data_IF_045186334592
#
_entry.id   IF_045186334592
#
_cell.length_a   1.000
_cell.length_b   1.000
_cell.length_c   1.000
_cell.angle_alpha   90.00
_cell.angle_beta   90.00
_cell.angle_gamma   90.00
#
_symmetry.space_group_name_H-M   'P 1'
#
loop_
_entity.id
_entity.type
_entity.pdbx_description
1 polymer ?
#
# COMPACT_ATOMS: atom_id res chain seq x y z
N UNK A 1 25.99 14.14 -19.17
CA UNK A 1 25.39 14.92 -18.61
C UNK A 1 24.24 14.67 -17.82
N UNK A 2 24.03 14.06 -16.41
CA UNK A 2 22.59 13.26 -16.23
C UNK A 2 21.72 14.71 -15.78
N UNK A 3 21.06 15.06 -16.31
CA UNK A 3 19.89 16.31 -15.47
C UNK A 3 19.63 16.11 -14.93
N UNK A 4 19.87 17.03 -13.32
CA UNK A 4 19.18 16.98 -12.12
C UNK A 4 17.61 17.40 -12.33
N UNK A 5 17.25 16.61 -12.37
CA UNK A 5 15.39 16.00 -12.56
C UNK A 5 15.04 17.49 -11.49
N UNK A 6 15.01 18.22 -11.94
CA UNK A 6 14.12 19.55 -10.84
C UNK A 6 12.83 19.23 -10.96
N UNK A 7 12.28 19.15 -9.15
CA UNK A 7 10.93 18.73 -9.06
C UNK A 7 10.05 20.20 -9.70
N UNK A 8 9.41 20.03 -10.13
CA UNK A 8 8.56 21.01 -10.73
C UNK A 8 8.11 21.57 -9.58
N UNK A 9 7.76 23.05 -9.26
CA UNK A 9 7.06 23.71 -8.54
C UNK A 9 5.77 23.64 -9.10
N UNK A 10 4.37 23.68 -7.95
CA UNK A 10 3.00 23.70 -8.59
C UNK A 10 2.32 24.90 -8.17
N UNK A 11 2.51 25.33 -6.91
CA UNK A 11 1.52 26.24 -5.69
C UNK A 11 2.50 27.69 -5.78
N UNK A 12 2.40 28.62 -6.17
CA UNK A 12 2.17 29.94 -6.19
C UNK A 12 1.16 30.01 -4.54
N UNK A 13 1.16 30.19 -3.38
CA UNK A 13 0.11 30.50 -1.99
C UNK A 13 0.77 30.35 -0.53
N UNK A 14 1.51 29.80 -0.90
CA UNK A 14 2.23 30.01 0.85
C UNK A 14 3.51 29.88 1.01
N UNK A 15 4.68 30.92 1.76
CA UNK A 15 5.99 30.78 1.40
C UNK A 15 6.92 30.03 1.62
N UNK A 16 5.97 28.58 1.49
CA UNK A 16 6.97 27.41 0.78
C UNK A 16 6.78 26.75 -0.42
N UNK A 17 7.84 26.18 -0.93
CA UNK A 17 7.95 25.27 -2.31
C UNK A 17 7.21 24.22 -1.62
N UNK A 18 6.11 23.77 -2.63
CA UNK A 18 5.41 22.09 -2.79
C UNK A 18 5.82 21.06 -3.78
N UNK A 19 5.92 19.94 -3.65
CA UNK A 19 6.27 18.96 -4.58
C UNK A 19 5.67 18.01 -4.81
N UNK A 20 5.15 17.71 -5.92
CA UNK A 20 4.56 16.78 -6.63
C UNK A 20 5.41 15.36 -5.89
N UNK A 21 5.02 14.16 -5.19
CA UNK A 21 5.83 12.79 -4.95
C UNK A 21 5.11 11.93 -4.92
N UNK A 22 5.71 10.96 -5.69
CA UNK A 22 5.24 9.22 -5.68
C UNK A 22 5.89 8.30 -4.17
N UNK A 23 4.75 8.17 -3.25
CA UNK A 23 5.20 7.15 -1.93
C UNK A 23 4.04 5.69 -2.21
N UNK A 24 4.42 4.78 -2.15
CA UNK A 24 4.44 3.09 -1.78
C UNK A 24 4.59 2.67 -0.80
N UNK A 25 3.46 3.06 0.51
CA UNK A 25 4.02 2.97 2.28
C UNK A 25 3.92 1.51 2.49
N UNK A 26 3.26 0.21 1.30
CA UNK A 26 3.83 -1.15 2.18
C UNK A 26 4.56 -1.89 1.37
N UNK A 27 5.72 -2.32 1.84
CA UNK A 27 6.54 -2.57 1.10
C UNK A 27 7.24 -3.78 2.30
N UNK A 28 7.32 -5.07 1.84
CA UNK A 28 7.74 -6.40 2.40
C UNK A 28 8.69 -6.25 2.39
N UNK A 29 9.74 -6.80 3.42
CA UNK A 29 11.42 -7.83 3.32
C UNK A 29 10.93 -9.27 3.62
N UNK A 30 11.82 -9.92 2.28
CA UNK A 30 11.76 -11.50 2.23
C UNK A 30 12.77 -11.77 3.26
N UNK A 31 14.00 -11.27 2.95
CA UNK A 31 15.07 -11.80 3.79
C UNK A 31 16.11 -10.59 4.28
N UNK A 32 16.89 -10.85 5.29
CA UNK A 32 17.77 -9.69 5.93
C UNK A 32 18.98 -9.85 4.30
N UNK A 33 20.35 -8.87 4.71
CA UNK A 33 21.09 -9.07 3.95
C UNK A 33 22.24 -10.41 4.27
N UNK A 34 22.25 -10.46 5.76
CA UNK A 34 22.42 -12.21 5.92
C UNK A 34 21.52 -13.13 5.64
N UNK A 35 20.59 -13.35 4.49
CA UNK A 35 19.95 -14.19 4.18
C UNK A 35 18.97 -14.76 5.42
N UNK A 36 18.77 -13.90 6.38
CA UNK A 36 17.77 -14.78 7.53
C UNK A 36 16.29 -13.84 6.95
N UNK A 37 15.41 -15.37 6.87
CA UNK A 37 14.06 -15.00 6.76
C UNK A 37 13.63 -13.89 7.24
N UNK A 38 12.85 -13.28 7.07
CA UNK A 38 11.69 -12.05 7.51
C UNK A 38 9.95 -12.57 7.13
N UNK A 39 9.62 -11.58 5.92
CA UNK A 39 8.68 -12.74 5.29
C UNK A 39 8.47 -13.99 4.42
N UNK A 40 8.34 -14.83 5.32
CA UNK A 40 8.55 -16.24 4.36
C UNK A 40 7.74 -16.06 2.73
N UNK A 41 6.58 -16.00 2.60
CA UNK A 41 5.97 -15.89 1.48
C UNK A 41 6.05 -14.41 0.46
N UNK A 42 7.94 -14.02 0.96
CA UNK A 42 8.28 -12.60 -0.15
C UNK A 42 9.38 -13.17 -0.74
N UNK A 43 9.80 -12.64 -2.13
CA UNK A 43 11.18 -13.33 -2.98
C UNK A 43 12.46 -12.88 -2.36
N UNK A 44 13.43 -13.96 -2.10
CA UNK A 44 14.54 -14.02 -1.41
C UNK A 44 15.37 -12.38 -1.40
N UNK A 45 15.18 -11.81 -3.12
CA UNK A 45 15.72 -10.94 -3.01
C UNK A 45 15.56 -9.26 -2.11
N UNK A 46 14.45 -9.92 -1.87
CA UNK A 46 13.45 -8.10 -1.34
C UNK A 46 13.78 -8.37 0.08
N UNK A 47 15.21 -7.37 -0.01
CA UNK A 47 16.23 -6.87 0.81
C UNK A 47 15.86 -5.45 1.48
N UNK A 48 16.51 -4.76 2.12
CA UNK A 48 16.17 -3.60 2.26
C UNK A 48 17.05 -2.91 1.12
N UNK A 49 18.03 -2.71 1.09
CA UNK A 49 19.12 -2.22 0.27
C UNK A 49 18.53 -2.49 -1.52
N UNK A 50 18.06 -3.42 -2.18
CA UNK A 50 17.37 -3.76 -3.20
C UNK A 50 15.92 -2.98 -3.01
N UNK A 51 15.22 -3.01 -1.93
CA UNK A 51 14.20 -1.82 -2.10
C UNK A 51 14.54 -0.65 -2.05
N UNK A 52 15.58 -0.15 -1.63
CA UNK A 52 16.58 1.42 -2.07
C UNK A 52 16.49 1.33 -3.35
N UNK A 53 17.14 0.95 -3.83
CA UNK A 53 17.70 0.70 -5.38
C UNK A 53 16.47 0.51 -6.13
N UNK A 54 15.53 -0.38 -6.14
CA UNK A 54 14.47 -0.63 -7.25
C UNK A 54 13.54 0.97 -6.95
N UNK A 55 13.40 0.84 -6.22
CA UNK A 55 12.74 2.74 -6.08
C UNK A 55 13.56 3.94 -6.75
N UNK A 56 14.54 3.95 -6.54
CA UNK A 56 15.30 5.12 -7.03
C UNK A 56 15.26 5.13 -8.67
N UNK A 57 16.41 3.82 -8.95
CA UNK A 57 16.57 3.63 -10.87
C UNK A 57 15.60 2.81 -11.14
N UNK A 58 14.34 1.90 -10.79
CA UNK A 58 13.38 1.41 -11.84
C UNK A 58 11.96 2.09 -11.75
N UNK A 59 11.39 1.97 -10.05
CA UNK A 59 10.48 2.33 -10.09
C UNK A 59 9.82 4.06 -10.29
N UNK A 60 10.98 4.76 -9.80
CA UNK A 60 10.65 6.57 -9.53
C UNK A 60 10.17 7.07 -8.36
N UNK A 61 9.79 6.10 -7.44
CA UNK A 61 9.08 6.06 -6.13
C UNK A 61 9.62 6.90 -5.31
N UNK A 62 9.41 8.10 -4.69
CA UNK A 62 10.64 9.28 -3.86
C UNK A 62 10.14 9.01 -2.64
N UNK A 63 9.11 8.63 -1.95
CA UNK A 63 8.75 7.83 -0.22
C UNK A 63 8.39 6.64 -0.42
N UNK A 64 9.41 5.36 0.54
CA UNK A 64 8.80 4.22 0.29
C UNK A 64 8.89 4.10 2.34
N UNK A 65 7.35 3.03 2.20
CA UNK A 65 7.50 2.41 3.72
C UNK A 65 7.54 0.86 3.51
N UNK A 66 8.95 0.68 4.23
CA UNK A 66 9.53 -0.47 4.44
C UNK A 66 8.66 -0.81 5.64
N UNK A 67 7.87 -1.93 5.45
CA UNK A 67 6.96 -2.38 7.05
C UNK A 67 7.55 -3.66 7.88
N UNK A 68 8.91 -4.13 7.53
CA UNK A 68 9.60 -5.21 8.56
C UNK A 68 10.63 -4.62 9.28
N UNK A 69 10.92 -3.39 9.29
CA UNK A 69 11.70 -2.84 10.19
C UNK A 69 11.74 -3.10 11.83
N UNK A 70 10.99 -3.49 12.06
CA UNK A 70 11.23 -4.12 13.71
C UNK A 70 11.60 -5.13 13.72
N UNK A 71 12.16 -6.04 12.84
CA UNK A 71 13.22 -7.29 12.98
C UNK A 71 14.16 -7.07 13.44
N UNK A 72 15.02 -7.40 14.44
CA UNK A 72 16.06 -7.32 14.80
C UNK A 72 17.45 -7.63 13.92
N UNK A 73 17.04 -8.30 13.14
CA UNK A 73 17.79 -8.61 11.55
C UNK A 73 18.01 -7.41 10.49
N UNK A 74 16.57 -7.18 10.29
CA UNK A 74 16.49 -5.53 9.40
C UNK A 74 17.35 -4.50 10.31
N UNK A 75 17.22 -4.47 11.49
CA UNK A 75 17.42 -3.38 12.23
C UNK A 75 19.18 -3.34 11.69
N UNK A 76 19.62 -4.62 12.03
CA UNK A 76 21.24 -4.61 11.90
C UNK A 76 21.44 -4.20 10.56
N UNK A 77 20.45 -4.44 9.61
CA UNK A 77 20.84 -4.39 8.06
C UNK A 77 20.74 -3.13 7.39
N UNK A 78 19.69 -1.87 8.29
CA UNK A 78 19.37 -0.42 8.56
C UNK A 78 20.92 -0.29 8.77
N UNK A 79 21.71 -0.62 10.20
CA UNK A 79 22.37 0.22 10.58
C UNK A 79 23.75 -0.19 9.96
N UNK A 80 24.31 -1.11 9.41
CA UNK A 80 25.05 -1.58 7.92
C UNK A 80 24.71 -0.27 6.92
N UNK A 81 23.45 -0.16 6.44
CA UNK A 81 23.53 0.09 5.31
C UNK A 81 23.63 1.61 5.06
N UNK A 82 23.32 2.55 6.73
CA UNK A 82 23.62 3.83 7.42
C UNK A 82 25.45 4.05 7.35
N UNK A 83 25.85 3.13 7.21
CA UNK A 83 27.54 3.12 7.17
C UNK A 83 28.27 2.65 6.17
N UNK A 84 27.85 2.79 5.06
CA UNK A 84 28.11 2.76 3.30
C UNK A 84 28.12 4.05 3.60
N UNK A 85 27.22 5.04 4.18
CA UNK A 85 27.33 6.55 3.61
C UNK A 85 26.54 6.77 2.23
N UNK A 86 26.08 5.61 1.84
CA UNK A 86 25.24 6.03 1.29
C UNK A 86 23.51 6.76 0.97
N UNK A 87 23.56 6.93 2.33
CA UNK A 87 22.28 6.87 3.53
C UNK A 87 22.99 7.39 4.57
N UNK A 88 21.68 8.58 4.81
CA UNK A 88 21.56 9.47 6.31
C UNK A 88 20.18 9.51 6.28
N UNK A 89 20.17 9.46 8.08
CA UNK A 89 18.57 9.30 8.65
C UNK A 89 18.63 11.29 8.90
N UNK A 90 17.66 11.61 8.45
CA UNK A 90 17.15 13.61 8.37
C UNK A 90 16.39 13.80 9.81
N UNK A 91 16.72 14.66 10.18
CA UNK A 91 15.75 15.25 11.50
C UNK A 91 14.28 15.10 11.14
N UNK A 92 14.23 15.30 10.17
CA UNK A 92 12.43 15.85 10.30
C UNK A 92 11.76 13.82 9.72
N UNK A 93 12.66 12.76 10.30
CA UNK A 93 12.52 11.46 10.09
C UNK A 93 12.38 11.32 8.59
N UNK A 94 12.90 9.96 8.83
CA UNK A 94 13.24 8.85 7.21
C UNK A 94 14.75 9.31 7.31
N UNK A 95 15.21 7.63 6.20
CA UNK A 95 16.53 7.78 5.87
C UNK A 95 16.31 7.92 4.35
N UNK A 96 17.45 8.58 4.00
CA UNK A 96 17.34 9.15 2.55
C UNK A 96 18.65 8.58 1.44
N UNK A 97 18.05 7.82 0.81
CA UNK A 97 19.33 7.04 0.11
C UNK A 97 19.58 7.92 -1.19
N UNK A 98 20.85 8.01 -1.14
CA UNK A 98 21.40 9.12 -2.82
C UNK A 98 20.63 10.14 -2.76
N UNK A 99 20.25 10.78 -1.94
CA UNK A 99 19.40 12.48 -2.17
C UNK A 99 18.04 12.53 -3.05
N UNK A 100 17.73 10.97 -2.86
CA UNK A 100 16.44 10.83 -4.11
C UNK A 100 15.31 10.46 -3.36
N UNK A 101 15.25 9.08 -2.32
CA UNK A 101 14.36 8.02 -2.48
C UNK A 101 14.77 8.64 -0.56
N UNK A 102 13.55 8.73 -0.24
CA UNK A 102 13.10 9.04 1.53
C UNK A 102 12.40 6.93 2.04
N UNK A 103 13.49 6.54 2.90
CA UNK A 103 12.73 5.34 3.20
C UNK A 103 12.02 6.04 4.59
N UNK A 104 10.68 5.01 5.01
CA UNK A 104 9.85 5.46 6.22
C UNK A 104 9.93 4.14 7.01
N UNK A 105 10.28 4.11 8.21
CA UNK A 105 10.35 2.39 8.74
C UNK A 105 9.46 2.41 9.33
N UNK A 106 8.92 1.03 9.05
CA UNK A 106 7.68 0.60 9.67
C UNK A 106 7.64 -0.76 9.98
N UNK A 107 6.25 -1.19 10.43
CA UNK A 107 6.52 -2.83 10.98
C UNK A 107 4.82 -3.02 10.81
N UNK A 108 4.51 -4.28 10.12
CA UNK A 108 3.26 -4.46 9.79
C UNK A 108 3.24 -5.67 11.50
N UNK A 109 1.93 -4.98 11.79
CA UNK A 109 1.51 -6.25 13.37
C UNK A 109 0.17 -6.54 13.03
N UNK A 110 0.23 -7.97 13.25
CA UNK A 110 -1.19 -8.75 13.47
C UNK A 110 -1.56 -8.38 14.84
N UNK A 111 -2.57 -8.12 15.02
CA UNK A 111 -3.70 -7.94 16.29
C UNK A 111 -4.82 -8.85 16.08
N UNK A 112 -5.20 -9.70 17.46
CA UNK A 112 -6.66 -9.92 17.47
C UNK A 112 -7.85 -9.41 18.08
N UNK A 113 -8.77 -9.44 17.59
CA UNK A 113 -9.98 -8.67 18.15
C UNK A 113 -11.11 -9.27 18.08
N UNK A 114 -11.92 -8.63 19.18
CA UNK A 114 -13.19 -9.39 19.18
C UNK A 114 -14.37 -9.16 18.71
N UNK A 115 -14.75 -9.90 17.47
CA UNK A 115 -16.01 -9.37 16.69
C UNK A 115 -17.38 -9.29 17.07
N UNK A 116 -18.07 -9.21 16.86
CA UNK A 116 -19.37 -8.59 16.93
C UNK A 116 -19.97 -9.85 17.27
N UNK A 117 -19.72 -10.65 17.41
CA UNK A 117 -20.35 -12.48 17.45
C UNK A 117 -19.45 -12.77 18.17
N UNK A 118 -18.77 -12.43 19.01
CA UNK A 118 -17.94 -13.05 19.90
C UNK A 118 -16.65 -14.13 19.11
N UNK A 119 -16.68 -14.00 17.90
CA UNK A 119 -15.49 -14.44 17.58
C UNK A 119 -14.25 -13.49 17.35
N UNK A 120 -13.19 -14.20 17.23
CA UNK A 120 -12.39 -13.21 17.50
C UNK A 120 -11.13 -13.34 16.01
N UNK A 121 -11.59 -12.07 15.53
CA UNK A 121 -11.02 -12.20 13.87
C UNK A 121 -9.53 -11.39 14.21
N UNK A 122 -8.94 -11.46 13.15
CA UNK A 122 -7.19 -10.73 13.14
C UNK A 122 -7.69 -9.46 11.88
N UNK A 123 -6.07 -8.44 12.11
CA UNK A 123 -6.00 -7.33 11.30
C UNK A 123 -4.70 -7.08 11.66
N UNK A 124 -4.32 -6.76 10.09
CA UNK A 124 -2.52 -5.87 10.10
C UNK A 124 -2.96 -4.22 10.56
N UNK A 125 -1.77 -4.15 10.86
CA UNK A 125 -1.53 -2.50 11.17
C UNK A 125 -0.59 -2.44 10.47
N UNK A 126 -0.52 -1.24 9.68
CA UNK A 126 1.04 -0.99 9.73
C UNK A 126 1.57 0.23 10.60
N UNK A 127 2.66 -0.13 11.36
CA UNK A 127 3.40 0.91 12.38
C UNK A 127 4.39 1.62 11.42
N UNK A 128 4.39 3.20 11.63
CA UNK A 128 5.46 3.65 10.48
C UNK A 128 6.30 4.52 12.13
N UNK A 129 7.35 4.69 11.86
CA UNK A 129 8.22 6.11 13.10
C UNK A 129 9.37 6.30 11.84
N UNK A 130 9.40 7.65 12.77
CA UNK A 130 10.35 8.53 12.09
C UNK A 130 11.96 8.42 12.42
N UNK A 131 12.12 7.55 13.62
CA UNK A 131 14.22 7.59 13.23
C UNK A 131 14.28 5.66 13.69
N UNK A 132 15.52 5.74 13.33
CA UNK A 132 15.73 4.10 13.77
C UNK A 132 15.50 3.69 15.12
N UNK A 133 16.10 4.82 15.79
CA UNK A 133 16.07 5.01 17.51
C UNK A 133 14.55 4.54 17.90
N UNK A 134 13.60 5.13 17.36
CA UNK A 134 12.22 4.96 17.88
C UNK A 134 11.86 3.61 17.38
N UNK A 135 11.95 2.78 16.64
CA UNK A 135 11.65 1.50 15.99
C UNK A 135 12.96 0.55 16.49
N UNK A 136 13.80 0.92 17.24
CA UNK A 136 14.36 -0.34 17.83
C UNK A 136 13.69 0.14 19.62
N UNK A 137 13.46 1.04 20.19
CA UNK A 137 12.33 0.98 21.43
C UNK A 137 11.22 0.17 20.73
N UNK A 138 10.55 0.65 20.05
CA UNK A 138 9.25 -0.47 19.65
C UNK A 138 9.77 -1.62 19.44
N UNK A 139 10.42 -2.44 18.76
CA UNK A 139 10.96 -3.62 18.62
C UNK A 139 11.29 -4.21 19.88
N UNK A 140 12.12 -3.82 20.68
CA UNK A 140 11.96 -4.23 21.93
C UNK A 140 10.80 -4.31 22.79
N UNK A 141 9.88 -3.35 22.88
CA UNK A 141 8.76 -3.82 23.71
C UNK A 141 7.81 -4.42 22.94
N UNK A 142 8.04 -4.59 22.24
CA UNK A 142 7.20 -5.35 20.58
C UNK A 142 7.28 -6.88 21.06
N UNK A 143 8.80 -7.37 21.24
CA UNK A 143 9.30 -8.87 21.22
C UNK A 143 8.06 -9.41 22.98
N UNK A 144 8.33 -8.60 23.40
CA UNK A 144 7.54 -8.68 24.85
C UNK A 144 5.66 -9.76 24.63
N UNK A 145 5.52 -9.24 23.48
CA UNK A 145 4.00 -9.33 22.98
C UNK A 145 4.07 -10.45 22.02
N UNK A 146 4.70 -10.35 20.96
CA UNK A 146 5.13 -10.87 19.92
C UNK A 146 6.06 -12.21 19.83
N UNK A 147 5.63 -13.73 19.77
CA UNK A 147 6.37 -14.69 20.37
C UNK A 147 7.82 -15.01 19.65
N UNK A 148 7.65 -14.29 18.02
CA UNK A 148 9.31 -14.32 17.82
C UNK A 148 9.07 -12.97 16.47
N UNK A 149 9.52 -11.87 17.31
CA UNK A 149 9.69 -10.54 16.79
C UNK A 149 10.82 -10.35 15.18
N UNK A 150 11.74 -11.75 15.10
CA UNK A 150 12.48 -11.80 13.92
C UNK A 150 12.02 -12.16 12.57
N UNK A 151 10.30 -12.49 12.86
CA UNK A 151 9.55 -12.96 11.48
C UNK A 151 8.67 -11.67 10.97
N UNK A 152 8.22 -10.85 10.39
CA UNK A 152 7.07 -10.03 9.57
C UNK A 152 6.02 -10.56 10.47
N UNK A 153 4.88 -9.62 10.13
CA UNK A 153 3.69 -9.59 10.30
C UNK A 153 3.04 -11.02 11.74
N UNK A 154 3.86 -10.68 12.57
CA UNK A 154 3.38 -12.14 13.91
C UNK A 154 2.62 -11.46 14.52
N UNK A 155 1.37 -12.22 15.10
CA UNK A 155 0.57 -11.61 15.81
C UNK A 155 1.11 -11.32 17.32
N UNK A 156 0.84 -10.09 17.59
CA UNK A 156 0.78 -9.69 18.86
C UNK A 156 -0.01 -10.52 20.01
N UNK A 157 0.02 -10.44 21.11
CA UNK A 157 -0.87 -10.78 22.15
C UNK A 157 -1.54 -9.75 22.36
N UNK A 158 -1.77 -8.55 22.20
CA UNK A 158 -2.15 -7.21 22.09
C UNK A 158 -3.70 -6.98 21.23
N UNK A 159 -4.31 -5.87 21.39
CA UNK A 159 -5.69 -5.59 20.61
C UNK A 159 -4.67 -4.60 19.62
N UNK A 160 -5.16 -3.95 18.68
CA UNK A 160 -5.38 -2.80 18.19
C UNK A 160 -5.51 -1.44 18.89
N UNK A 161 -6.43 -1.38 19.99
CA UNK A 161 -6.38 -0.56 20.83
C UNK A 161 -5.59 -0.34 21.97
N UNK A 162 -4.81 -1.40 21.92
CA UNK A 162 -3.34 -1.27 22.85
C UNK A 162 -2.24 -1.05 21.90
N UNK A 163 -2.17 -1.45 21.07
CA UNK A 163 -1.12 -0.94 20.09
C UNK A 163 -0.97 0.67 19.96
N UNK A 164 -1.66 1.22 19.61
CA UNK A 164 -1.97 2.00 19.06
C UNK A 164 -0.63 3.73 20.27
N UNK A 165 -1.42 2.91 21.37
CA UNK A 165 -0.41 3.60 22.51
C UNK A 165 1.33 3.28 22.48
N UNK A 166 1.37 1.89 22.34
CA UNK A 166 3.06 1.54 21.75
C UNK A 166 3.57 2.06 21.09
N UNK A 167 3.07 2.61 19.73
CA UNK A 167 2.89 3.04 18.41
C UNK A 167 3.47 4.61 18.65
N UNK A 168 2.25 5.26 19.39
CA UNK A 168 2.85 6.50 19.86
C UNK A 168 3.92 7.23 20.89
N UNK A 169 3.98 6.03 21.97
CA UNK A 169 5.34 6.39 22.88
C UNK A 169 6.63 6.33 21.80
N UNK A 170 7.02 5.63 21.07
CA UNK A 170 7.71 5.67 20.36
C UNK A 170 7.52 6.44 18.92
N UNK A 171 6.71 7.84 18.89
CA UNK A 171 6.61 8.65 18.14
C UNK A 171 6.11 8.32 16.94
N UNK A 172 5.55 6.95 16.81
CA UNK A 172 5.08 6.45 15.33
C UNK A 172 3.47 6.69 15.44
N UNK A 173 2.93 6.47 14.01
CA UNK A 173 1.84 6.51 13.77
C UNK A 173 1.18 5.09 13.11
N UNK A 174 -0.10 4.74 13.38
CA UNK A 174 -0.90 3.66 13.10
C UNK A 174 -1.77 4.03 11.72
N UNK A 175 -1.37 2.80 11.06
CA UNK A 175 -2.90 3.13 9.69
C UNK A 175 -2.95 1.67 9.62
N UNK A 176 -4.45 1.40 9.97
CA UNK A 176 -5.00 0.00 9.62
C UNK A 176 -4.81 -0.72 7.77
N UNK A 177 -4.14 -1.71 7.97
CA UNK A 177 -3.61 -2.17 6.87
C UNK A 177 -4.60 -2.91 5.86
N UNK A 178 -4.95 -2.77 4.46
CA UNK A 178 -6.15 -3.72 3.79
C UNK A 178 -7.44 -3.54 4.20
N UNK A 179 -7.78 -2.68 4.84
CA UNK A 179 -8.76 -2.94 5.64
C UNK A 179 -10.24 -3.50 4.97
N UNK A 180 -10.78 -4.34 4.16
CA UNK A 180 -11.65 -4.91 3.68
C UNK A 180 -11.74 -5.82 3.15
N UNK A 181 -9.88 -6.55 3.28
CA UNK A 181 -9.71 -8.01 2.74
C UNK A 181 -10.54 -9.42 3.66
N UNK A 182 -10.78 -10.33 3.52
CA UNK A 182 -11.55 -10.99 3.60
C UNK A 182 -10.84 -11.13 4.73
N UNK A 183 -9.30 -11.44 5.21
CA UNK A 183 -8.39 -12.36 6.14
C UNK A 183 -7.55 -10.79 6.66
N UNK A 184 -7.15 -11.55 7.87
CA UNK A 184 -6.34 -10.18 8.52
C UNK A 184 -6.49 -8.67 8.32
N UNK A 185 -7.73 -8.25 8.51
CA UNK A 185 -8.33 -6.95 8.22
C UNK A 185 -9.51 -6.81 8.76
N UNK A 186 -10.02 -5.26 9.52
CA UNK A 186 -10.68 -4.92 10.16
C UNK A 186 -12.27 -5.00 9.68
N UNK A 187 -12.44 -4.41 8.45
CA UNK A 187 -13.96 -4.67 8.00
C UNK A 187 -14.41 -5.75 7.87
N UNK A 188 -13.10 -6.80 7.17
CA UNK A 188 -13.50 -8.38 6.49
C UNK A 188 -13.45 -8.96 7.42
N UNK A 189 -12.70 -9.16 8.78
CA UNK A 189 -12.73 -9.82 9.42
C UNK A 189 -12.68 -9.75 10.67
N UNK A 190 -13.18 -8.45 11.29
CA UNK A 190 -13.00 -8.33 12.66
C UNK A 190 -14.64 -7.20 13.11
N UNK A 191 -14.72 -6.69 12.45
CA UNK A 191 -15.63 -5.58 12.64
C UNK A 191 -16.35 -5.06 11.40
N UNK A 192 -17.25 -4.26 12.00
CA UNK A 192 -18.34 -3.61 10.63
C UNK A 192 -18.26 -1.64 10.90
N UNK A 193 -17.26 -1.68 11.99
CA UNK A 193 -16.72 -0.15 12.00
C UNK A 193 -15.48 -0.22 12.89
N UNK A 194 -14.88 0.81 12.57
CA UNK A 194 -13.67 1.06 13.07
C UNK A 194 -13.70 1.82 14.80
N UNK A 195 -14.41 2.50 14.86
CA UNK A 195 -14.92 3.10 16.32
C UNK A 195 -15.40 2.34 17.05
N UNK A 196 -15.41 1.00 16.73
CA UNK A 196 -16.01 -0.01 17.81
C UNK A 196 -14.53 -0.87 18.41
N UNK A 197 -13.80 -0.63 17.73
CA UNK A 197 -12.11 -1.62 18.17
C UNK A 197 -11.72 -0.12 18.41
N UNK A 198 -11.19 0.61 18.13
CA UNK A 198 -10.13 2.12 18.70
C UNK A 198 -10.85 2.84 19.50
N UNK A 199 -11.93 3.42 19.79
CA UNK A 199 -12.86 3.69 21.00
C UNK A 199 -12.69 5.39 20.10
N UNK A 200 -12.69 6.35 21.54
CA UNK A 200 -11.95 7.81 21.58
C UNK A 200 -10.51 7.58 21.12
N UNK A 201 -9.58 6.63 20.84
CA UNK A 201 -8.49 6.64 20.00
C UNK A 201 -8.38 6.57 18.60
N UNK A 202 -9.75 6.49 18.42
CA UNK A 202 -10.43 6.70 16.30
C UNK A 202 -9.84 7.97 15.89
N UNK A 203 -9.62 8.90 16.89
CA UNK A 203 -9.43 10.19 16.11
C UNK A 203 -7.91 9.99 15.72
N UNK A 204 -6.97 9.56 16.12
CA UNK A 204 -5.72 9.37 16.25
C UNK A 204 -5.14 8.83 14.99
N UNK A 205 -5.91 7.50 14.65
CA UNK A 205 -5.80 7.12 12.95
C UNK A 205 -6.11 7.88 11.94
N UNK A 206 -4.74 8.61 11.07
CA UNK A 206 -4.57 9.54 10.34
C UNK A 206 -5.12 9.32 8.93
N UNK A 207 -5.08 8.14 8.61
CA UNK A 207 -5.64 6.94 7.27
C UNK A 207 -6.08 5.57 7.56
N UNK A 208 -6.42 4.98 6.20
CA UNK A 208 -6.41 4.00 6.56
C UNK A 208 -6.05 3.50 4.67
N UNK A 209 -5.59 2.26 4.40
CA UNK A 209 -5.43 1.51 3.07
C UNK A 209 -6.37 0.57 2.84
N UNK A 210 -7.15 0.84 1.63
CA UNK A 210 -7.71 0.53 0.97
C UNK A 210 -7.29 -0.88 0.48
N UNK A 211 -6.54 -1.47 0.46
CA UNK A 211 -5.77 -2.73 -0.49
C UNK A 211 -6.77 -3.11 -1.88
N UNK A 212 -6.16 -3.87 -2.05
CA UNK A 212 -5.97 -4.22 -4.12
C UNK A 212 -7.18 -4.65 -4.26
N UNK A 213 -8.59 -4.68 -3.71
CA UNK A 213 -9.62 -5.51 -3.84
C UNK A 213 -10.70 -4.34 -3.83
N UNK A 214 -10.39 -3.57 -2.98
CA UNK A 214 -11.52 -2.09 -2.72
C UNK A 214 -10.82 -0.72 -4.09
N UNK A 215 -11.95 0.50 -3.95
CA UNK A 215 -11.33 1.57 -3.89
C UNK A 215 -12.21 2.62 -3.52
N UNK A 216 -12.04 4.09 -3.78
CA UNK A 216 -12.46 5.41 -2.90
C UNK A 216 -14.11 5.58 -3.12
N UNK A 217 -14.66 4.62 -3.71
CA UNK A 217 -16.09 4.62 -4.24
C UNK A 217 -17.27 3.75 -3.43
N UNK A 218 -16.17 2.54 -3.18
CA UNK A 218 -16.49 1.65 -2.06
C UNK A 218 -16.38 2.01 -0.67
N UNK A 219 -15.17 2.58 -0.21
CA UNK A 219 -15.12 2.85 0.65
C UNK A 219 -16.03 3.80 1.45
N UNK A 220 -16.33 4.54 0.50
CA UNK A 220 -16.70 5.82 1.05
C UNK A 220 -18.32 5.90 0.90
N UNK A 221 -18.63 4.41 1.06
CA UNK A 221 -20.02 4.14 1.43
C UNK A 221 -20.54 4.08 3.08
N UNK A 222 -19.12 4.04 3.39
CA UNK A 222 -19.34 3.81 4.81
C UNK A 222 -18.67 5.18 5.55
N UNK A 223 -19.87 5.64 6.37
CA UNK A 223 -20.05 7.06 6.81
C UNK A 223 -18.35 7.37 7.73
N UNK A 224 -18.02 6.52 8.58
CA UNK A 224 -16.76 7.00 9.45
C UNK A 224 -15.91 7.26 8.96
N UNK A 225 -15.91 6.38 7.47
CA UNK A 225 -14.66 6.89 7.08
C UNK A 225 -14.17 8.48 6.29
N UNK A 226 -15.77 9.14 6.44
CA UNK A 226 -15.40 10.60 5.76
C UNK A 226 -14.19 11.77 6.28
N UNK A 227 -13.98 11.32 7.32
CA UNK A 227 -12.67 12.13 7.90
C UNK A 227 -11.36 11.54 7.92
N UNK A 228 -11.45 10.96 7.12
CA UNK A 228 -10.15 9.53 6.82
C UNK A 228 -9.33 10.39 5.36
N UNK A 229 -8.29 9.95 5.70
CA UNK A 229 -7.36 10.11 4.39
C UNK A 229 -7.10 8.27 3.97
N UNK A 230 -7.58 8.29 2.35
CA UNK A 230 -7.33 6.94 1.98
C UNK A 230 -5.99 6.83 1.15
N UNK A 231 -4.85 5.51 1.68
CA UNK A 231 -4.01 5.36 1.23
C UNK A 231 -4.28 4.21 0.55
N UNK A 232 -3.07 3.85 -0.80
CA UNK A 232 -3.48 2.97 -1.94
C UNK A 232 -1.91 2.52 -1.60
N UNK A 233 -1.58 1.32 -1.49
CA UNK A 233 0.34 0.69 -1.62
C UNK A 233 -0.04 -0.36 -1.94
N UNK A 234 1.09 -0.91 -2.73
CA UNK A 234 1.52 -2.55 -3.45
C UNK A 234 1.13 -3.61 -2.83
N UNK A 235 1.51 -3.64 -1.09
CA UNK A 235 1.36 -4.96 -0.39
C UNK A 235 2.56 -6.07 -1.56
N UNK A 236 3.72 -5.07 -1.59
CA UNK A 236 4.55 -5.69 -2.42
C UNK A 236 6.41 -6.78 -1.65
N UNK A 237 5.46 -8.04 -2.27
CA UNK A 237 6.16 -9.37 -1.65
C UNK A 237 7.35 -9.44 -2.35
N UNK A 238 7.43 -8.79 -3.78
CA UNK A 238 8.70 -8.73 -4.97
C UNK A 238 9.01 -7.67 -5.61
N UNK A 239 10.66 -7.52 -5.82
CA UNK A 239 10.80 -6.55 -6.04
C UNK A 239 9.70 -5.65 -7.53
N UNK A 240 9.59 -6.60 -8.65
CA UNK A 240 8.75 -6.09 -9.73
C UNK A 240 7.22 -5.41 -9.29
N UNK A 241 6.80 -6.07 -8.05
CA UNK A 241 5.49 -5.64 -7.11
C UNK A 241 4.89 -4.31 -7.01
N UNK A 242 6.66 -3.92 -6.47
CA UNK A 242 7.06 -2.32 -5.84
C UNK A 242 5.85 -1.41 -6.77
N UNK A 243 5.50 -0.19 -6.01
CA UNK A 243 4.59 0.50 -7.11
C UNK A 243 3.23 0.08 -7.98
N UNK A 244 2.67 -1.10 -7.65
CA UNK A 244 1.63 -1.82 -8.43
C UNK A 244 0.18 -1.05 -8.07
N UNK A 245 -0.03 -0.55 -7.07
CA UNK A 245 -0.68 0.60 -6.49
C UNK A 245 0.39 1.96 -5.50
N UNK A 246 0.42 3.01 -5.53
CA UNK A 246 0.96 3.87 -5.10
C UNK A 246 0.04 5.48 -5.08
N UNK A 247 0.64 6.61 -4.17
CA UNK A 247 0.28 7.87 -4.10
C UNK A 247 0.42 8.32 -4.83
N UNK A 248 -0.23 9.60 -4.89
CA UNK A 248 0.47 11.23 -5.23
C UNK A 248 0.14 11.76 -4.18
N UNK A 249 1.25 12.65 -4.05
CA UNK A 249 1.24 13.33 -2.83
C UNK A 249 1.76 14.86 -2.63
N UNK A 250 1.04 15.56 -2.17
CA UNK A 250 2.08 17.15 -2.16
C UNK A 250 2.27 17.16 -0.73
N UNK A 251 3.78 17.86 -1.04
CA UNK A 251 4.70 18.02 0.52
C UNK A 251 5.76 18.86 -0.11
N UNK A 252 6.01 19.24 1.09
CA UNK A 252 7.41 20.47 1.45
C UNK A 252 8.72 20.05 1.02
N UNK A 253 8.94 18.59 1.47
CA UNK A 253 10.24 17.79 1.01
C UNK A 253 9.74 16.22 1.31
N UNK A 254 10.50 15.55 1.00
CA UNK A 254 10.54 14.14 1.61
C UNK A 254 10.78 13.86 2.90
N UNK A 255 10.03 13.53 3.90
CA UNK A 255 10.22 12.96 5.10
C UNK A 255 8.96 12.43 6.00
N UNK A 256 9.24 11.61 7.28
CA UNK A 256 8.49 11.45 7.76
C UNK A 256 7.03 12.38 8.22
N UNK A 257 7.81 13.74 9.00
CA UNK A 257 6.67 14.50 9.01
C UNK A 257 6.12 15.08 7.72
N UNK A 258 6.54 14.98 6.65
CA UNK A 258 5.78 15.39 5.95
C UNK A 258 4.77 14.66 5.17
N UNK A 259 5.06 13.49 5.70
CA UNK A 259 4.16 12.27 5.35
C UNK A 259 3.10 12.07 6.25
N UNK A 260 3.42 12.74 7.44
CA UNK A 260 2.13 12.53 8.53
C UNK A 260 1.17 14.11 8.42
N UNK A 261 2.02 15.36 8.18
CA UNK A 261 0.65 15.85 7.61
C UNK A 261 0.10 16.44 6.37
N UNK A 262 0.85 15.45 5.50
CA UNK A 262 -0.14 14.65 4.20
C UNK A 262 -1.07 13.83 4.41
N UNK A 263 -0.62 12.82 5.23
CA UNK A 263 -1.72 11.73 5.81
C UNK A 263 -3.25 12.39 6.50
N UNK A 264 -2.92 13.97 7.59
CA UNK A 264 -3.69 14.61 8.01
C UNK A 264 -3.97 15.71 7.59
N UNK A 265 -3.94 16.00 6.37
CA UNK A 265 -4.28 17.03 5.39
C UNK A 265 -3.80 18.49 6.02
N UNK A 266 -2.70 18.54 6.78
CA UNK A 266 -2.12 19.93 7.30
C UNK A 266 -1.58 20.23 7.03
N UNK A 267 -1.56 21.78 6.72
CA UNK A 267 -0.56 22.85 5.95
C UNK A 267 -0.05 22.51 4.53
N UNK A 268 -1.58 22.55 3.90
CA UNK A 268 -1.63 22.24 2.52
C UNK A 268 -0.85 20.78 1.66
N UNK A 269 -0.54 19.83 2.75
CA UNK A 269 0.25 18.78 2.69
C UNK A 269 -1.22 17.59 1.89
N UNK A 270 -1.16 16.96 1.53
CA UNK A 270 -2.16 15.65 1.15
C UNK A 270 -1.70 15.10 0.29
N UNK A 271 -2.39 13.87 0.03
CA UNK A 271 -2.65 12.49 -1.12
C UNK A 271 -3.58 13.44 -1.74
N UNK A 272 -3.01 13.55 -3.23
CA UNK A 272 -3.94 13.97 -4.37
C UNK A 272 -4.24 13.13 -5.11
N UNK A 273 -3.54 11.94 -5.63
CA UNK A 273 -4.21 10.86 -6.54
C UNK A 273 -3.97 9.45 -5.54
N UNK A 274 -5.09 8.85 -5.68
CA UNK A 274 -4.41 7.16 -5.33
C UNK A 274 -4.53 6.39 -6.49
N UNK A 275 -3.61 5.96 -6.61
CA UNK A 275 -3.50 5.06 -8.24
C UNK A 275 -3.34 3.33 -7.60
N UNK A 276 -4.39 3.40 -7.77
CA UNK A 276 -5.18 2.03 -7.89
C UNK A 276 -5.15 0.93 -8.64
N UNK A 277 -5.31 -0.32 -8.26
CA UNK A 277 -6.39 -1.51 -9.16
C UNK A 277 -7.82 -1.42 -9.40
N UNK A 278 -8.05 -1.31 -10.43
CA UNK A 278 -9.75 -2.07 -10.48
C UNK A 278 -9.53 -2.72 -9.38
N UNK A 279 -11.00 -3.27 -8.44
CA UNK A 279 -11.07 -3.83 -7.54
C UNK A 279 -11.42 -5.22 -8.00
N UNK A 280 -11.81 -5.34 -9.50
CA UNK A 280 -12.27 -6.45 -10.34
C UNK A 280 -11.00 -7.37 -10.37
N UNK A 281 -9.71 -6.58 -10.30
CA UNK A 281 -8.65 -6.98 -10.60
C UNK A 281 -7.69 -8.15 -8.92
N UNK A 282 -8.48 -7.67 -8.06
CA UNK A 282 -8.09 -8.18 -6.53
C UNK A 282 -8.46 -9.57 -6.26
N UNK A 283 -7.54 -9.88 -5.92
CA UNK A 283 -7.67 -11.11 -5.68
C UNK A 283 -9.15 -11.57 -4.79
N UNK A 284 -9.79 -11.04 -3.89
CA UNK A 284 -10.81 -11.23 -2.84
C UNK A 284 -11.98 -10.32 -3.30
N UNK A 285 -11.97 -10.01 -4.83
CA UNK A 285 -13.18 -9.02 -5.14
C UNK A 285 -14.64 -9.69 -5.01
N UNK A 286 -14.97 -10.72 -5.40
CA UNK A 286 -16.20 -11.48 -5.38
C UNK A 286 -15.80 -12.58 -4.20
N UNK A 287 -17.31 -12.97 -3.32
CA UNK A 287 -17.58 -14.00 -2.99
C UNK A 287 -16.95 -15.60 -3.38
N UNK A 288 -16.33 -16.30 -2.78
CA UNK A 288 -15.54 -17.06 -3.27
C UNK A 288 -16.33 -18.40 -2.61
N UNK A 289 -16.82 -19.63 -3.24
CA UNK A 289 -16.95 -21.33 -2.70
C UNK A 289 -16.22 -22.11 -2.07
N UNK A 290 -15.81 -22.19 -1.44
CA UNK A 290 -14.73 -23.22 -0.66
C UNK A 290 -14.57 -24.54 -1.61
N UNK A 291 -16.06 -24.87 -1.27
CA UNK A 291 -16.86 -26.19 -2.00
C UNK A 291 -17.05 -26.85 -3.28
N UNK A 292 -17.19 -25.36 -4.37
CA UNK A 292 -17.32 -26.08 -5.56
C UNK A 292 -16.34 -24.80 -6.28
N UNK A 293 -15.22 -24.46 -5.55
CA UNK A 293 -13.92 -23.79 -6.08
C UNK A 293 -14.13 -22.88 -7.03
N UNK A 294 -14.94 -21.80 -6.93
CA UNK A 294 -15.23 -20.79 -7.96
C UNK A 294 -16.01 -19.82 -7.29
N UNK A 295 -16.29 -18.50 -7.71
CA UNK A 295 -16.67 -17.35 -7.59
C UNK A 295 -18.16 -17.74 -7.57
N UNK A 296 -18.83 -17.06 -6.60
CA UNK A 296 -20.32 -17.29 -6.82
C UNK A 296 -21.09 -15.99 -7.91
N UNK A 297 -21.94 -16.46 -8.54
CA UNK A 297 -22.38 -15.51 -9.77
C UNK A 297 -23.37 -14.92 -8.97
N UNK A 298 -23.98 -13.66 -9.08
CA UNK A 298 -25.20 -12.99 -8.82
C UNK A 298 -25.16 -11.41 -7.80
N UNK A 299 -26.02 -10.82 -7.27
CA UNK A 299 -26.12 -9.41 -6.84
C UNK A 299 -25.52 -9.21 -5.63
N UNK A 300 -24.43 -8.51 -5.21
CA UNK A 300 -24.12 -8.26 -3.83
C UNK A 300 -25.47 -7.54 -2.77
N UNK A 301 -25.19 -8.38 -1.76
CA UNK A 301 -24.06 -9.08 -0.84
C UNK A 301 -24.67 -11.01 -1.32
N UNK A 302 -23.83 -11.66 -1.33
CA UNK A 302 -23.81 -12.99 -1.61
C UNK A 302 -23.05 -13.71 -0.31
N UNK A 303 -24.22 -14.04 0.39
CA UNK A 303 -23.55 -14.80 2.03
C UNK A 303 -23.31 -16.10 2.10
N UNK A 304 -24.45 -16.94 0.46
CA UNK A 304 -24.35 -18.76 0.63
C UNK A 304 -24.10 -18.91 -0.95
N UNK A 305 -23.33 -19.95 -0.96
CA UNK A 305 -23.54 -20.50 -2.65
C UNK A 305 -24.47 -20.80 -3.31
N UNK A 306 -24.94 -20.42 -4.31
CA UNK A 306 -26.58 -20.42 -4.81
C UNK A 306 -26.28 -21.74 -5.88
N UNK A 307 -24.60 -22.45 -5.82
CA UNK A 307 -25.38 -24.10 -6.72
C UNK A 307 -25.26 -25.32 -6.09
N UNK A 308 -24.42 -24.97 -4.07
CA UNK A 308 -24.40 -25.71 -3.90
C UNK A 308 -24.76 -26.16 -2.17
N UNK A 309 -25.49 -24.60 -2.18
CA UNK A 309 -26.47 -23.82 -0.99
C UNK A 309 -25.30 -23.81 0.30
N UNK A 310 -24.15 -23.98 0.22
CA UNK A 310 -22.96 -24.09 1.20
C UNK A 310 -22.48 -22.61 2.11
N UNK A 311 -22.72 -22.99 2.96
CA UNK A 311 -22.14 -21.60 4.07
C UNK A 311 -20.41 -21.71 3.85
N UNK A 312 -19.65 -22.49 3.20
CA UNK A 312 -18.44 -22.65 2.91
C UNK A 312 -17.96 -21.37 2.53
N UNK A 313 -17.56 -20.67 2.56
CA UNK A 313 -18.04 -19.45 1.51
C UNK A 313 -16.62 -18.47 2.35
N UNK A 314 -15.28 -17.79 0.94
CA UNK A 314 -14.53 -16.58 1.40
C UNK A 314 -15.41 -15.72 1.13
N UNK A 315 -15.75 -14.72 1.76
CA UNK A 315 -16.47 -13.28 1.64
C UNK A 315 -15.67 -12.36 1.00
N UNK A 316 -16.21 -12.25 -0.21
CA UNK A 316 -15.76 -11.26 -0.97
C UNK A 316 -15.55 -9.65 -0.38
N UNK A 317 -14.47 -8.79 -0.86
CA UNK A 317 -14.55 -7.42 -0.45
C UNK A 317 -16.00 -6.40 -0.80
N UNK A 318 -16.13 -6.65 -2.12
CA UNK A 318 -17.54 -6.34 -2.70
C UNK A 318 -18.78 -6.26 -1.90
N UNK A 319 -18.62 -7.60 -1.93
CA UNK A 319 -20.26 -8.55 -0.67
C UNK A 319 -20.15 -8.08 0.51
N UNK A 320 -19.06 -8.16 1.39
CA UNK A 320 -18.81 -7.34 2.60
C UNK A 320 -19.24 -5.59 2.55
N UNK A 321 -18.49 -5.55 1.62
CA UNK A 321 -18.88 -3.66 1.71
C UNK A 321 -20.57 -3.63 1.85
N UNK A 322 -20.89 -4.06 0.69
CA UNK A 322 -22.28 -4.21 0.35
C UNK A 322 -23.26 -4.46 1.96
N UNK A 323 -23.05 -5.35 2.96
CA UNK A 323 -23.11 -5.91 4.35
C UNK A 323 -23.61 -4.33 5.22
N UNK A 324 -22.08 -3.85 4.69
CA UNK A 324 -21.96 -3.18 5.96
C UNK A 324 -21.83 -1.44 5.76
N UNK A 325 -21.86 -0.98 4.50
CA UNK A 325 -22.67 -0.19 3.77
C UNK A 325 -24.00 0.73 4.92
N UNK A 326 -23.26 2.07 4.93
CA UNK A 326 -24.43 2.45 6.07
C UNK A 326 -24.85 4.08 4.93
N UNK A 327 -24.39 4.61 3.73
CA UNK A 327 -24.57 5.46 2.58
C UNK A 327 -24.80 5.09 1.37
N UNK A 328 -25.48 5.29 0.67
CA UNK A 328 -25.82 5.61 -0.27
C UNK A 328 -24.56 5.95 -1.50
N UNK A 329 -24.10 5.61 -2.56
CA UNK A 329 -22.91 6.42 -3.45
C UNK A 329 -23.58 7.70 -3.42
N UNK A 330 -22.76 8.87 -2.52
CA UNK A 330 -23.12 9.80 -2.20
C UNK A 330 -21.18 10.51 -2.60
N UNK A 331 -21.46 11.86 -3.42
CA UNK A 331 -20.52 12.80 -3.78
C UNK A 331 -19.24 12.69 -2.74
N UNK A 332 -17.81 12.23 -3.06
CA UNK A 332 -17.18 12.09 -2.18
C UNK A 332 -17.04 13.28 -1.42
N UNK A 333 -16.06 13.01 -0.07
CA UNK A 333 -15.98 14.22 0.43
C UNK A 333 -14.78 14.98 -0.38
N UNK A 334 -14.74 16.79 0.10
CA UNK A 334 -13.68 17.35 -0.23
C UNK A 334 -12.56 17.09 -0.68
N UNK A 335 -11.80 16.55 0.73
CA UNK A 335 -10.77 16.18 1.35
C UNK A 335 -9.97 14.86 0.62
N UNK A 336 -11.12 14.04 -0.12
CA UNK A 336 -10.82 12.37 -0.75
C UNK A 336 -10.08 12.84 -1.84
N UNK A 337 -8.76 12.08 -1.98
CA UNK A 337 -7.75 11.93 -3.09
C UNK A 337 -8.60 11.68 -4.54
N UNK A 338 -8.42 12.04 -5.43
CA UNK A 338 -8.86 10.96 -6.78
C UNK A 338 -8.39 9.87 -6.91
N UNK A 339 -9.33 9.14 -7.31
CA UNK A 339 -9.13 7.71 -7.64
C UNK A 339 -8.46 7.43 -9.06
N UNK A 340 -7.39 7.20 -9.36
CA UNK A 340 -6.73 7.00 -10.76
C UNK A 340 -6.92 5.15 -10.43
N UNK A 341 -7.41 4.33 -12.12
CA UNK A 341 -7.36 3.03 -12.34
C UNK A 341 -5.97 2.76 -12.73
N UNK A 342 -5.00 2.12 -12.41
CA UNK A 342 -4.00 1.93 -12.36
C UNK A 342 -3.64 0.52 -12.67
N UNK A 343 -3.12 0.47 -14.31
CA UNK A 343 -2.80 -0.89 -14.77
C UNK A 343 -1.55 -0.69 -14.82
N UNK A 344 -0.52 -1.84 -13.52
CA UNK A 344 0.99 -1.97 -13.41
C UNK A 344 1.30 -2.71 -15.19
N UNK A 345 2.45 -1.97 -15.35
CA UNK A 345 3.11 -2.47 -16.70
C UNK A 345 3.81 -3.94 -16.73
N UNK A 346 3.28 -4.48 -15.69
CA UNK A 346 3.65 -5.70 -15.74
C UNK A 346 2.28 -6.63 -15.80
N UNK A 347 1.03 -5.97 -15.69
CA UNK A 347 0.28 -6.46 -15.85
C UNK A 347 -0.81 -6.39 -17.33
N UNK A 348 -0.02 -5.64 -18.45
CA UNK A 348 -0.35 -5.13 -19.34
C UNK A 348 -0.35 -6.61 -20.28
N UNK A 349 -0.84 -6.98 -21.20
CA UNK A 349 -0.31 -8.20 -22.24
C UNK A 349 0.52 -7.84 -23.44
N UNK A 350 1.54 -8.79 -23.27
CA UNK A 350 2.42 -8.59 -24.45
C UNK A 350 3.79 -7.23 -23.75
N UNK A 351 3.56 -7.08 -22.37
CA UNK A 351 4.90 -6.56 -21.92
C UNK A 351 5.65 -7.33 -21.10
N UNK A 352 6.52 -8.45 -21.59
CA UNK A 352 7.38 -8.90 -21.19
C UNK A 352 9.03 -8.47 -20.11
N UNK A 353 9.54 -9.17 -19.21
CA UNK A 353 10.37 -8.11 -18.85
C UNK A 353 10.98 -7.30 -19.50
N UNK A 354 12.06 -8.32 -20.76
CA UNK A 354 12.67 -7.62 -22.06
C UNK A 354 12.31 -5.96 -22.76
N UNK A 355 10.80 -5.98 -22.66
CA UNK A 355 9.94 -4.99 -23.13
C UNK A 355 10.04 -3.70 -22.23
N UNK A 356 9.72 -4.33 -21.01
CA UNK A 356 10.18 -3.52 -19.71
C UNK A 356 11.50 -2.68 -19.50
N UNK A 357 12.58 -3.67 -19.73
CA UNK A 357 13.86 -3.11 -19.17
C UNK A 357 14.14 -2.40 -20.55
N UNK A 358 13.80 -2.62 -21.88
CA UNK A 358 14.20 -2.15 -22.55
C UNK A 358 13.43 -0.72 -22.71
N UNK A 359 12.54 -0.55 -22.15
CA UNK A 359 11.46 1.28 -22.08
C UNK A 359 12.47 1.69 -20.58
N UNK A 360 12.74 1.11 -19.57
CA UNK A 360 13.42 1.64 -18.38
C UNK A 360 15.24 2.08 -18.90
N UNK A 361 15.51 1.40 -19.77
CA UNK A 361 17.29 1.45 -20.50
C UNK A 361 16.92 3.26 -20.85
N UNK A 362 15.58 3.27 -21.76
CA UNK A 362 15.49 4.56 -22.72
C UNK A 362 15.03 5.53 -21.81
N UNK A 363 14.07 5.48 -20.61
CA UNK A 363 13.44 6.58 -20.28
C UNK A 363 13.62 6.35 -18.36
N UNK A 364 14.33 5.90 -18.04
CA UNK A 364 14.82 5.64 -16.78
C UNK A 364 13.58 4.61 -15.78
N UNK A 365 12.44 5.40 -15.57
CA UNK A 365 11.69 4.76 -14.50
C UNK A 365 10.14 4.78 -14.80
N UNK A 366 9.38 3.44 -14.03
CA UNK A 366 7.98 3.30 -14.43
C UNK A 366 7.04 4.51 -13.87
N UNK A 367 7.45 5.48 -13.31
CA UNK A 367 6.96 6.42 -13.21
C UNK A 367 7.07 7.43 -14.17
N UNK A 368 8.11 7.54 -14.85
CA UNK A 368 8.26 8.19 -16.32
C UNK A 368 7.72 8.04 -17.27
N UNK A 369 7.53 6.08 -17.37
CA UNK A 369 6.92 5.62 -18.36
C UNK A 369 5.16 6.24 -18.18
N UNK A 370 4.74 5.69 -16.88
CA UNK A 370 3.13 6.14 -16.65
C UNK A 370 2.94 7.06 -16.90
N UNK A 371 4.03 8.19 -16.56
CA UNK A 371 3.05 9.92 -16.08
C UNK A 371 3.47 10.66 -17.46
N UNK A 372 4.89 10.97 -17.62
CA UNK A 372 5.50 11.80 -18.21
C UNK A 372 5.51 11.75 -19.82
N UNK A 373 5.70 10.47 -20.83
CA UNK A 373 5.86 10.05 -21.88
C UNK A 373 4.84 10.38 -22.76
N UNK A 374 4.56 10.95 -23.41
CA UNK A 374 3.99 10.77 -25.31
C UNK A 374 3.82 9.36 -25.79
N UNK A 375 2.56 9.20 -26.78
CA UNK A 375 2.71 7.76 -27.55
C UNK A 375 3.75 7.60 -27.97
N UNK A 376 4.42 9.25 -28.91
CA UNK A 376 5.14 8.97 -29.89
C UNK A 376 6.65 8.38 -29.11
N UNK A 377 6.62 8.86 -28.26
CA UNK A 377 8.01 8.39 -27.16
C UNK A 377 8.06 7.09 -27.06
N UNK A 378 7.26 6.46 -26.57
CA UNK A 378 6.75 5.09 -26.02
C UNK A 378 6.89 4.91 -27.44
N UNK A 379 6.31 5.12 -28.75
CA UNK A 379 6.11 3.86 -30.08
C UNK A 379 7.68 3.92 -30.85
N UNK A 380 7.92 5.04 -30.59
CA UNK A 380 9.58 4.87 -30.87
C UNK A 380 10.69 3.90 -30.38
N UNK A 381 10.03 3.53 -29.36
CA UNK A 381 11.16 2.61 -28.33
C UNK A 381 10.52 0.70 -28.98
N UNK A 382 9.09 0.94 -28.73
CA UNK A 382 8.34 0.05 -28.29
C UNK A 382 7.77 -0.72 -29.07
N UNK A 383 7.74 0.28 -30.64
CA UNK A 383 6.49 0.19 -31.48
C UNK A 383 4.88 0.30 -31.09
N UNK A 384 4.26 0.60 -32.13
CA UNK A 384 3.21 1.57 -32.28
C UNK A 384 1.47 0.54 -31.39
N UNK A 385 1.68 -1.18 -31.31
CA UNK A 385 0.94 -2.10 -30.73
C UNK A 385 1.21 -1.71 -29.22
N UNK A 386 2.88 -1.52 -29.16
CA UNK A 386 2.72 -1.58 -27.37
C UNK A 386 2.93 -0.62 -27.07
N UNK A 387 2.99 0.62 -27.66
CA UNK A 387 2.79 1.97 -27.70
C UNK A 387 1.15 1.60 -26.84
N UNK A 388 0.02 1.77 -28.03
CA UNK A 388 -1.38 1.71 -27.70
C UNK A 388 -1.47 0.95 -26.36
N UNK A 389 -1.30 -0.19 -26.49
CA UNK A 389 -1.23 -1.06 -25.31
C UNK A 389 -1.62 -0.59 -23.82
N UNK A 390 -0.04 0.05 -23.54
CA UNK A 390 0.16 1.52 -22.46
C UNK A 390 -0.85 2.48 -22.35
N UNK A 391 -0.72 3.61 -23.59
CA UNK A 391 -1.77 4.28 -23.32
C UNK A 391 -3.20 4.00 -23.20
N UNK A 392 -3.56 2.94 -23.51
CA UNK A 392 -4.74 2.14 -23.34
C UNK A 392 -4.53 1.71 -21.66
N UNK A 393 -3.97 1.15 -21.39
CA UNK A 393 -3.22 0.94 -20.02
C UNK A 393 -3.38 1.96 -18.76
N UNK A 394 -3.17 3.63 -19.24
CA UNK A 394 -2.81 4.72 -18.54
C UNK A 394 -4.27 5.44 -18.50
N UNK A 395 -5.55 5.09 -19.77
CA UNK A 395 -6.53 5.77 -19.93
C UNK A 395 -7.82 4.97 -19.35
N UNK A 396 -7.49 3.82 -18.55
CA UNK A 396 -8.26 2.84 -18.05
C UNK A 396 -8.86 2.03 -18.89
N UNK A 397 -8.64 1.87 -20.22
CA UNK A 397 -9.80 1.55 -21.25
C UNK A 397 -9.58 -0.27 -21.77
N UNK A 398 -8.88 -0.60 -20.83
CA UNK A 398 -8.63 -2.34 -20.74
C UNK A 398 -10.02 -2.86 -20.39
N UNK A 399 -9.99 -3.78 -21.32
CA UNK A 399 -11.23 -5.27 -20.63
C UNK A 399 -10.72 -6.14 -19.19
N UNK A 400 -10.99 -6.17 -18.19
CA UNK A 400 -11.04 -6.50 -17.08
C UNK A 400 -11.75 -8.02 -16.74
N UNK A 401 -10.87 -9.21 -16.87
CA UNK A 401 -11.45 -10.32 -16.49
C UNK A 401 -11.32 -10.15 -14.40
N UNK A 402 -12.56 -10.30 -13.74
CA UNK A 402 -12.91 -10.42 -12.30
C UNK A 402 -11.84 -11.62 -11.75
N UNK A 403 -10.82 -11.40 -10.61
CA UNK A 403 -10.11 -12.04 -9.83
C UNK A 403 -11.04 -12.61 -8.84
N UNK A 404 -10.78 -13.68 -8.02
CA UNK A 404 -11.36 -14.24 -6.75
C UNK A 404 -10.98 -15.92 -6.49
N UNK A 405 -11.28 -15.65 -5.21
CA UNK A 405 -10.37 -17.19 -4.53
C UNK A 405 -8.79 -16.90 -4.39
N UNK A 406 -8.30 -16.11 -4.12
CA UNK A 406 -7.14 -16.15 -3.84
C UNK A 406 -6.68 -15.77 -5.51
N UNK A 407 -7.38 -15.87 -6.20
CA UNK A 407 -6.04 -15.49 -7.59
C UNK A 407 -6.41 -13.93 -7.99
N UNK A 408 -5.83 -13.14 -8.27
CA UNK A 408 -6.03 -11.86 -9.32
C UNK A 408 -6.75 -12.12 -10.73
N UNK A 409 -7.15 -11.06 -10.74
CA UNK A 409 -7.65 -10.90 -12.26
C UNK A 409 -7.02 -10.70 -13.43
N UNK A 410 -7.33 -10.77 -14.22
CA UNK A 410 -6.39 -10.43 -15.82
C UNK A 410 -6.93 -9.62 -16.46
N UNK A 411 -6.16 -8.79 -16.93
CA UNK A 411 -6.16 -7.57 -18.09
C UNK A 411 -5.98 -8.14 -19.31
N UNK A 412 -7.57 -7.94 -20.59
CA UNK A 412 -7.20 -8.84 -21.85
C UNK A 412 -7.05 -7.29 -22.57
N UNK A 413 -6.11 -7.76 -23.71
CA UNK A 413 -5.86 -6.95 -24.99
C UNK A 413 -7.60 -6.77 -25.38
N UNK A 414 -7.48 -5.18 -25.91
CA UNK A 414 -8.55 -4.99 -26.94
C UNK A 414 -8.23 -5.36 -28.14
#
# INVERSE_FOLDING_TARGET
>A
MVGIITRKYIYKGWNKKMYEVFADLHVHIGRSENNKPIKITAARSLNFANIAKECRDRKGIDIVGIIDCASPYVIEDIENFLKTGEAYEIKDGGIIYKDKVCIILGSEIETSEKGLNGHCGSAHNLCYFPHLEDIKGFSKEMSTHIKNITLSSQRANISAYELIDIVEKYNGILVPAHCFTPHKSFYGNCTDRLEKIFKEKYSKIPAIELGLSSDTFLADTISELESKTFVTNSDAHSLPKIAREYNKMLVGDISFNELLKALKNEDGRKIITNYGLDPKLGKYHRTYCEVCGKNIPGNAPVTVCNTCDSKNITMGVYDRIEIIKDKEKTKSPEIRPEYVYQIPLTFIPGLGKKTIDKLLDNFGTEMNILHKLSKDDLEAVVGEKTANSIISAREGKMTIQAGGGGVYGQVKAC
#
